data_IF_224280499869
#
_entry.id   IF_224280499869
#
_cell.length_a   1.000
_cell.length_b   1.000
_cell.length_c   1.000
_cell.angle_alpha   90.00
_cell.angle_beta   90.00
_cell.angle_gamma   90.00
#
_symmetry.space_group_name_H-M   'P 1'
#
loop_
_entity.id
_entity.type
_entity.pdbx_description
1 polymer ?
#
# COMPACT_ATOMS: atom_id res chain seq x y z
N UNK A 1 20.10 -12.25 -5.52
CA UNK A 1 19.08 -13.14 -4.76
C UNK A 1 19.50 -13.13 -3.02
N UNK A 2 18.45 -11.87 -2.80
CA UNK A 2 18.97 -11.29 -1.17
C UNK A 2 18.17 -12.48 -0.65
N UNK A 3 19.02 -13.08 0.35
CA UNK A 3 18.14 -13.77 1.65
C UNK A 3 16.91 -13.56 2.26
N UNK A 4 16.14 -14.59 2.36
CA UNK A 4 14.95 -14.39 3.22
C UNK A 4 15.04 -13.46 4.12
N UNK A 5 14.32 -12.45 4.49
CA UNK A 5 14.57 -11.61 6.23
C UNK A 5 13.87 -12.42 7.06
N UNK A 6 14.37 -12.65 8.26
CA UNK A 6 14.48 -13.27 9.14
C UNK A 6 12.40 -12.98 9.41
N UNK A 7 12.08 -12.17 9.99
CA UNK A 7 10.56 -11.93 9.77
C UNK A 7 9.95 -12.30 8.96
N UNK A 8 10.28 -12.56 7.62
CA UNK A 8 9.42 -13.25 6.60
C UNK A 8 9.10 -14.41 6.89
N UNK A 9 10.29 -15.49 7.18
CA UNK A 9 10.41 -16.81 7.30
C UNK A 9 9.39 -16.76 8.68
N UNK A 10 9.53 -16.11 9.58
CA UNK A 10 8.79 -16.19 11.02
C UNK A 10 7.31 -16.30 10.16
N UNK A 11 6.97 -15.28 9.94
CA UNK A 11 5.48 -14.80 9.26
C UNK A 11 4.70 -16.01 8.71
N UNK A 12 5.58 -16.94 6.99
CA UNK A 12 5.35 -17.50 6.87
C UNK A 12 4.82 -18.84 7.66
N UNK A 13 6.09 -18.89 8.31
CA UNK A 13 6.23 -20.13 9.61
C UNK A 13 4.67 -20.36 10.37
N UNK A 14 4.56 -19.06 11.31
CA UNK A 14 3.09 -18.72 11.58
C UNK A 14 1.71 -19.17 10.70
N UNK A 15 1.94 -18.29 9.58
CA UNK A 15 0.81 -19.03 8.75
C UNK A 15 0.40 -20.39 8.57
N UNK A 16 1.41 -21.35 8.28
CA UNK A 16 1.45 -22.75 8.11
C UNK A 16 1.53 -23.48 8.92
N UNK A 17 1.53 -23.05 10.28
CA UNK A 17 1.15 -23.65 12.21
C UNK A 17 -0.17 -23.61 12.03
N UNK A 18 -0.53 -22.31 11.85
CA UNK A 18 -2.16 -22.08 11.99
C UNK A 18 -3.02 -22.76 10.47
N UNK A 19 -2.41 -22.91 10.05
CA UNK A 19 -3.33 -24.11 9.07
C UNK A 19 -3.22 -25.26 9.05
N UNK A 20 -1.90 -25.83 9.37
CA UNK A 20 -1.93 -27.01 10.15
C UNK A 20 -3.14 -27.33 11.39
N UNK A 21 -2.98 -26.47 12.08
CA UNK A 21 -3.85 -26.72 13.22
C UNK A 21 -5.61 -26.43 13.02
N UNK A 22 -5.64 -25.55 11.80
CA UNK A 22 -6.86 -25.65 11.61
C UNK A 22 -7.47 -26.78 10.63
N UNK A 23 -6.69 -27.66 10.00
CA UNK A 23 -6.88 -28.65 9.31
C UNK A 23 -7.57 -29.90 9.85
N UNK A 24 -6.39 -30.35 11.26
CA UNK A 24 -6.84 -31.07 12.68
C UNK A 24 -8.13 -30.63 12.93
N UNK A 25 -8.81 -32.68 13.24
CA UNK A 25 -9.92 -32.44 13.91
C UNK A 25 -10.29 -31.93 15.14
N UNK A 26 -9.06 -31.36 15.81
CA UNK A 26 -9.64 -31.39 17.09
C UNK A 26 -9.35 -29.53 16.97
N UNK A 27 -10.69 -28.66 16.84
CA UNK A 27 -11.10 -27.42 16.89
C UNK A 27 -10.48 -26.85 17.53
N UNK A 28 -10.54 -27.56 18.78
CA UNK A 28 -10.17 -26.37 20.09
C UNK A 28 -8.95 -26.20 20.16
N UNK A 29 -7.36 -27.09 19.53
CA UNK A 29 -6.63 -26.76 19.41
C UNK A 29 -6.24 -25.46 18.32
N UNK A 30 -6.86 -25.80 17.37
CA UNK A 30 -7.05 -24.49 16.75
C UNK A 30 -7.20 -22.91 17.24
N UNK A 31 -8.61 -23.10 17.82
CA UNK A 31 -8.94 -21.97 18.81
C UNK A 31 -7.85 -21.00 19.54
N UNK A 32 -7.38 -21.92 20.20
CA UNK A 32 -6.36 -21.98 21.24
C UNK A 32 -5.12 -21.52 20.64
N UNK A 33 -4.52 -22.53 19.32
CA UNK A 33 -3.83 -21.57 18.64
C UNK A 33 -3.53 -20.09 18.09
N UNK A 34 -5.12 -19.97 17.38
CA UNK A 34 -5.48 -18.45 16.84
C UNK A 34 -5.49 -17.46 18.10
N UNK A 35 -6.37 -17.77 18.98
CA UNK A 35 -6.46 -16.85 20.75
C UNK A 35 -4.64 -16.45 21.32
N UNK A 36 -3.65 -17.57 21.28
CA UNK A 36 -2.63 -17.28 21.60
C UNK A 36 -1.81 -16.27 20.32
N UNK A 37 -2.12 -16.23 19.20
CA UNK A 37 -1.95 -15.43 18.15
C UNK A 37 -2.37 -14.00 18.34
N UNK A 38 -3.62 -13.96 18.50
CA UNK A 38 -4.48 -12.58 19.06
C UNK A 38 -3.41 -11.86 20.16
N UNK A 39 -3.34 -13.01 21.47
CA UNK A 39 -2.85 -11.99 22.47
C UNK A 39 -1.45 -12.00 22.28
N UNK A 40 -0.29 -12.20 21.34
CA UNK A 40 0.91 -11.65 21.22
C UNK A 40 0.75 -11.15 20.52
N UNK A 41 0.06 -10.77 19.13
CA UNK A 41 -0.54 -9.24 18.36
C UNK A 41 -0.50 -8.07 19.42
N UNK A 42 -1.56 -8.39 19.91
CA UNK A 42 -1.94 -7.48 20.95
C UNK A 42 -0.93 -7.03 22.03
N UNK A 43 -0.28 -7.88 22.29
CA UNK A 43 0.72 -7.40 23.80
C UNK A 43 2.17 -6.36 22.87
N UNK A 44 2.38 -6.81 21.82
CA UNK A 44 3.44 -6.44 20.60
C UNK A 44 2.93 -4.61 20.56
N UNK A 45 1.61 -5.12 19.99
CA UNK A 45 0.78 -3.59 19.73
C UNK A 45 0.66 -2.58 20.51
N UNK A 46 0.93 -2.96 22.07
CA UNK A 46 0.95 -1.96 23.19
C UNK A 46 1.90 -1.90 23.71
N UNK A 47 2.98 -2.75 23.19
CA UNK A 47 4.25 -2.39 23.87
C UNK A 47 5.04 -1.37 22.28
N UNK A 48 4.68 -1.38 21.22
CA UNK A 48 4.97 -0.59 19.92
C UNK A 48 4.47 1.06 20.15
N UNK A 49 2.82 1.17 20.73
CA UNK A 49 2.65 2.42 20.78
C UNK A 49 2.55 2.75 22.43
N UNK A 50 3.30 2.19 23.25
CA UNK A 50 4.32 3.24 23.79
C UNK A 50 5.45 3.67 23.64
N UNK A 51 5.75 2.93 22.71
CA UNK A 51 7.71 3.38 21.99
C UNK A 51 7.44 4.15 20.84
N UNK A 52 6.22 4.14 20.41
CA UNK A 52 5.82 5.35 18.84
C UNK A 52 5.42 6.86 20.24
N UNK A 53 4.80 6.50 21.31
CA UNK A 53 4.43 7.42 21.78
C UNK A 53 5.43 8.11 22.54
N UNK A 54 6.68 7.70 23.28
CA UNK A 54 7.76 8.75 23.70
C UNK A 54 8.70 8.99 22.48
N UNK A 55 8.36 8.10 21.38
CA UNK A 55 9.34 8.94 19.96
C UNK A 55 8.77 9.83 19.52
N UNK A 56 7.57 10.41 19.77
CA UNK A 56 6.44 11.31 18.86
C UNK A 56 6.71 11.41 17.15
N UNK A 57 5.95 11.85 16.88
CA UNK A 57 5.56 11.83 15.08
C UNK A 57 6.95 12.17 14.16
N UNK A 58 7.64 12.78 14.42
CA UNK A 58 8.97 13.18 13.77
C UNK A 58 9.89 11.77 13.28
N UNK A 59 10.51 11.55 14.79
CA UNK A 59 11.37 10.30 15.08
C UNK A 59 10.71 8.60 14.68
N UNK A 60 9.34 8.93 14.55
CA UNK A 60 8.01 7.45 14.03
C UNK A 60 8.59 7.14 12.60
N UNK A 61 8.63 8.90 11.83
CA UNK A 61 8.09 8.78 10.75
C UNK A 61 9.59 8.63 9.85
N UNK A 62 10.87 8.81 10.36
CA UNK A 62 11.96 8.21 10.60
C UNK A 62 12.06 7.05 10.51
N UNK A 63 11.61 5.97 11.21
CA UNK A 63 11.97 5.09 11.33
C UNK A 63 10.84 4.38 10.41
N UNK A 64 9.96 4.35 9.67
CA UNK A 64 9.13 4.03 8.43
C UNK A 64 10.14 3.79 7.55
N UNK A 65 11.76 4.79 7.19
CA UNK A 65 12.44 4.21 6.37
C UNK A 65 12.72 2.64 5.94
N UNK A 66 12.82 2.14 6.93
CA UNK A 66 12.85 0.51 7.20
C UNK A 66 10.97 -0.21 6.50
N UNK A 67 11.27 -0.95 5.55
CA UNK A 67 10.16 -1.19 5.45
C UNK A 67 8.98 -2.59 6.19
N UNK A 68 9.81 -3.34 6.97
CA UNK A 68 9.75 -4.20 7.95
C UNK A 68 8.98 -3.13 9.35
N UNK A 69 9.32 -2.08 9.43
CA UNK A 69 9.17 -1.49 10.63
C UNK A 69 8.02 -0.33 10.07
N UNK A 70 8.17 0.09 8.71
CA UNK A 70 6.97 0.82 8.39
C UNK A 70 5.41 -0.18 8.60
N UNK A 71 5.77 -1.93 8.13
CA UNK A 71 4.48 -2.67 8.09
C UNK A 71 4.02 -2.96 9.43
N UNK A 72 4.85 -2.84 10.20
CA UNK A 72 4.46 -3.26 12.06
C UNK A 72 3.88 -1.95 12.33
N UNK A 73 4.22 -1.01 12.03
CA UNK A 73 2.99 0.73 12.40
C UNK A 73 1.67 0.95 12.10
N UNK A 74 2.11 0.09 11.03
CA UNK A 74 0.55 0.26 9.91
C UNK A 74 -0.20 -0.77 10.47
N UNK A 75 0.07 -2.80 10.82
CA UNK A 75 -0.90 -3.52 11.31
C UNK A 75 -0.63 -3.09 12.72
N UNK A 76 -0.38 -2.18 13.73
CA UNK A 76 -1.42 -1.65 14.75
C UNK A 76 -1.72 -0.10 14.79
N UNK A 77 -1.88 0.21 13.77
CA UNK A 77 -2.52 1.22 13.59
C UNK A 77 -1.56 2.60 14.00
N UNK A 78 0.00 2.39 13.83
CA UNK A 78 0.28 3.50 14.53
C UNK A 78 1.18 4.42 13.37
N UNK A 79 0.77 4.22 12.03
CA UNK A 79 1.51 5.16 11.22
C UNK A 79 1.60 6.44 11.18
N UNK A 80 2.92 7.12 11.48
CA UNK A 80 2.53 8.88 11.75
C UNK A 80 2.16 9.27 10.62
N UNK A 81 1.70 8.76 8.82
CA UNK A 81 0.86 9.08 8.37
C UNK A 81 -0.30 8.55 7.91
N UNK A 82 -1.30 9.66 7.54
CA UNK A 82 -2.84 9.04 7.35
C UNK A 82 -2.77 8.21 5.86
N UNK A 83 -3.81 7.79 5.82
CA UNK A 83 -4.13 6.83 4.39
C UNK A 83 -3.52 7.89 3.13
N UNK A 84 -4.15 8.90 3.12
CA UNK A 84 -3.93 10.02 2.07
C UNK A 84 -2.35 9.92 1.80
N UNK A 85 -1.71 10.24 2.85
CA UNK A 85 -0.50 11.11 2.86
C UNK A 85 0.60 9.77 2.65
N UNK A 86 0.15 8.59 3.04
CA UNK A 86 0.69 7.26 2.69
C UNK A 86 0.66 6.73 0.92
N UNK A 87 -0.82 6.48 0.71
CA UNK A 87 -0.59 6.67 -0.86
C UNK A 87 -0.36 7.77 -1.89
N UNK A 88 -0.10 8.85 -1.14
CA UNK A 88 0.61 9.87 -2.01
C UNK A 88 2.06 9.81 -1.56
N UNK A 89 2.84 9.04 -0.85
CA UNK A 89 4.28 9.15 -1.31
C UNK A 89 4.63 7.75 -1.99
N UNK A 90 3.67 6.67 -1.59
CA UNK A 90 3.81 4.95 -2.52
C UNK A 90 3.86 5.42 -4.06
N UNK A 91 3.08 6.54 -4.75
CA UNK A 91 2.72 6.86 -6.13
C UNK A 91 3.83 7.68 -6.14
N UNK A 92 3.93 8.69 -5.45
CA UNK A 92 5.61 9.31 -5.98
C UNK A 92 6.46 8.57 -6.24
N UNK A 93 6.77 7.43 -5.44
CA UNK A 93 7.81 6.24 -5.58
C UNK A 93 7.71 5.28 -7.29
N UNK A 94 6.77 5.45 -7.67
CA UNK A 94 6.29 4.88 -8.89
C UNK A 94 7.32 5.32 -10.11
N UNK A 95 7.75 4.74 -10.97
CA UNK A 95 8.25 5.22 -12.34
C UNK A 95 7.15 5.30 -13.70
N UNK A 96 6.10 5.66 -13.52
CA UNK A 96 5.16 5.43 -14.68
C UNK A 96 5.33 6.58 -15.39
N UNK A 97 5.06 5.83 -17.34
CA UNK A 97 4.68 6.64 -17.96
C UNK A 97 3.25 7.62 -18.12
N UNK A 98 2.90 8.37 -16.90
CA UNK A 98 2.52 9.35 -16.75
C UNK A 98 2.31 9.87 -15.23
N UNK A 99 1.60 10.75 -14.32
CA UNK A 99 1.64 11.09 -13.18
C UNK A 99 0.25 10.95 -12.45
N UNK A 100 0.18 10.16 -11.53
CA UNK A 100 -0.67 9.49 -10.64
C UNK A 100 -1.42 10.89 -9.89
N UNK A 101 -2.56 10.83 -9.84
CA UNK A 101 -2.94 11.96 -9.31
C UNK A 101 -4.05 11.22 -7.95
N UNK A 102 -3.80 11.51 -6.58
CA UNK A 102 -4.77 11.14 -5.13
C UNK A 102 -6.34 11.93 -5.23
N UNK A 103 -7.06 11.56 -5.50
CA UNK A 103 -8.38 12.19 -5.70
C UNK A 103 -8.81 12.05 -4.06
N UNK A 104 -8.71 11.17 -3.83
CA UNK A 104 -8.95 10.78 -2.18
C UNK A 104 -9.94 9.26 -1.99
N UNK A 105 -10.45 9.42 -0.71
CA UNK A 105 -10.84 7.86 -0.71
C UNK A 105 -12.60 8.22 -0.06
N UNK A 106 -13.41 7.28 -0.50
CA UNK A 106 -14.85 7.44 -0.56
C UNK A 106 -15.16 6.95 0.84
N UNK A 107 -16.24 6.96 1.01
CA UNK A 107 -16.77 6.58 2.34
C UNK A 107 -17.21 5.15 2.16
N UNK A 108 -17.00 4.48 1.31
CA UNK A 108 -16.88 3.14 0.65
C UNK A 108 -15.20 2.37 0.97
N UNK A 109 -14.41 3.54 1.36
CA UNK A 109 -13.00 2.54 1.24
C UNK A 109 -11.91 2.66 0.18
N UNK A 110 -13.10 2.97 -1.18
CA UNK A 110 -12.08 2.39 -2.28
C UNK A 110 -11.45 4.16 -2.84
N UNK A 111 -10.47 4.60 -3.13
CA UNK A 111 -9.22 5.24 -3.38
C UNK A 111 -9.65 5.62 -5.10
N UNK A 112 -9.70 6.73 -5.22
CA UNK A 112 -10.03 7.70 -6.41
C UNK A 112 -8.85 7.74 -6.95
N UNK A 113 -8.70 7.31 -8.42
CA UNK A 113 -6.81 8.08 -8.30
C UNK A 113 -7.20 8.34 -10.27
N UNK A 114 -6.48 9.17 -10.70
CA UNK A 114 -6.58 9.70 -12.03
C UNK A 114 -4.81 9.40 -12.23
N UNK A 115 -5.04 8.76 -13.67
CA UNK A 115 -3.45 8.71 -14.03
C UNK A 115 -3.45 10.02 -15.65
N UNK A 116 -2.86 10.73 -15.52
CA UNK A 116 -2.70 11.72 -16.79
C UNK A 116 -1.68 11.57 -17.63
N UNK A 117 -1.84 11.35 -18.91
CA UNK A 117 -0.48 11.39 -19.86
C UNK A 117 -0.60 10.01 -20.13
N UNK A 118 -1.18 9.19 -19.83
CA UNK A 118 -1.18 7.95 -19.89
C UNK A 118 -0.69 7.25 -21.69
N UNK A 119 0.15 7.96 -22.15
CA UNK A 119 0.49 7.44 -23.61
C UNK A 119 1.09 6.22 -23.72
N UNK A 120 0.37 5.42 -24.53
CA UNK A 120 1.13 4.21 -24.80
C UNK A 120 0.17 3.06 -25.31
N UNK A 121 0.28 1.80 -25.47
CA UNK A 121 -0.21 0.86 -25.80
C UNK A 121 -1.38 0.48 -25.01
N UNK A 122 -2.80 -0.50 -25.04
CA UNK A 122 -3.51 -0.45 -23.70
C UNK A 122 -2.63 -1.19 -23.46
N UNK A 123 -1.92 -2.16 -23.29
CA UNK A 123 -0.91 -3.56 -22.50
C UNK A 123 0.07 -2.75 -21.34
N UNK A 124 0.67 -1.20 -21.71
CA UNK A 124 1.36 -0.45 -20.97
C UNK A 124 0.56 -0.02 -19.88
N UNK A 125 -0.68 0.72 -20.62
CA UNK A 125 -1.18 1.04 -19.58
C UNK A 125 -1.88 0.40 -18.47
N UNK A 126 -2.32 -0.81 -18.50
CA UNK A 126 -2.87 -2.02 -17.68
C UNK A 126 -1.30 -2.08 -17.28
N UNK A 127 -0.43 -2.42 -17.69
CA UNK A 127 0.48 -2.32 -16.71
C UNK A 127 0.94 -1.43 -15.62
N UNK A 128 0.39 -0.36 -15.78
CA UNK A 128 0.74 0.80 -15.03
C UNK A 128 -0.65 0.69 -13.97
N UNK A 129 -1.83 0.52 -14.03
CA UNK A 129 -2.87 0.67 -13.51
C UNK A 129 -2.07 -0.62 -12.13
N UNK A 130 -2.10 -1.56 -12.82
CA UNK A 130 -1.76 -2.87 -11.70
C UNK A 130 -0.25 -2.12 -10.82
N UNK A 131 0.57 -1.34 -11.26
CA UNK A 131 1.81 -0.89 -10.31
C UNK A 131 1.26 -0.02 -9.21
N UNK A 132 0.03 0.43 -9.93
CA UNK A 132 -0.81 1.55 -8.81
C UNK A 132 -1.25 1.01 -7.92
N UNK A 133 -2.28 -0.22 -8.22
CA UNK A 133 -3.31 -0.91 -7.59
C UNK A 133 -2.24 -2.09 -5.85
N UNK A 134 -0.99 -2.43 -6.88
CA UNK A 134 0.07 -2.47 -6.03
C UNK A 134 0.36 -2.01 -5.00
N UNK A 135 0.76 -0.87 -5.54
CA UNK A 135 1.54 0.22 -4.54
C UNK A 135 0.22 0.62 -3.39
N UNK A 136 -1.17 1.00 -3.84
CA UNK A 136 -1.71 1.43 -2.45
C UNK A 136 -2.29 0.11 -1.79
N UNK A 137 -2.36 -1.08 -2.31
CA UNK A 137 -2.52 -2.08 -1.45
C UNK A 137 -1.49 -2.54 -0.16
N UNK A 138 -0.15 -2.03 -0.58
CA UNK A 138 0.89 -2.05 0.29
C UNK A 138 0.98 -0.89 1.08
N UNK A 139 0.85 0.47 0.66
CA UNK A 139 0.40 1.92 1.41
C UNK A 139 -1.05 1.67 2.58
N UNK A 140 -1.99 0.90 2.22
CA UNK A 140 -3.23 1.53 2.57
C UNK A 140 -3.85 -0.30 2.48
N UNK A 141 -3.35 -0.86 3.09
CA UNK A 141 -4.13 -2.46 3.12
C UNK A 141 -5.30 -2.12 4.30
N UNK A 142 -5.79 -0.79 4.78
CA UNK A 142 -7.10 -1.66 5.23
C UNK A 142 -8.25 -0.61 3.48
N UNK A 143 -7.78 0.11 2.65
CA UNK A 143 -8.78 -0.19 1.99
C UNK A 143 -9.26 -1.07 0.93
N UNK A 144 -10.51 -0.92 0.39
CA UNK A 144 -11.40 -2.03 0.15
C UNK A 144 -11.31 -2.09 -1.89
N UNK A 145 -10.56 -1.09 -2.38
CA UNK A 145 -10.42 -1.19 -3.66
C UNK A 145 -9.83 0.08 -4.07
N UNK A 146 -9.66 0.24 -5.53
CA UNK A 146 -8.80 1.13 -6.26
C UNK A 146 -9.58 1.39 -7.09
N UNK A 147 -9.96 2.20 -8.08
CA UNK A 147 -10.39 2.98 -9.17
C UNK A 147 -9.10 3.95 -9.73
N UNK A 148 -8.99 3.78 -11.13
CA UNK A 148 -8.06 4.50 -11.58
C UNK A 148 -8.73 5.11 -12.84
N UNK A 149 -8.74 6.29 -12.91
CA UNK A 149 -9.39 6.80 -14.19
C UNK A 149 -8.44 7.16 -14.96
N UNK A 150 -7.96 6.88 -16.23
CA UNK A 150 -7.03 6.93 -17.60
C UNK A 150 -7.36 8.49 -18.05
N UNK A 151 -7.20 9.36 -18.37
CA UNK A 151 -7.29 10.51 -19.23
C UNK A 151 -6.23 10.69 -20.34
N UNK A 152 -6.82 10.47 -21.65
CA UNK A 152 -5.93 10.44 -22.62
C UNK A 152 -5.27 11.81 -22.72
N UNK A 153 -3.89 11.86 -23.24
CA UNK A 153 -3.01 13.10 -23.44
C UNK A 153 -3.79 13.75 -24.70
N UNK A 154 -4.49 14.86 -24.16
CA UNK A 154 -4.78 16.21 -25.31
C UNK A 154 -3.69 16.67 -25.93
N UNK A 155 -3.71 16.24 -27.24
CA UNK A 155 -2.56 17.28 -28.09
C UNK A 155 -3.15 18.66 -28.25
N UNK A 156 -2.35 18.88 -28.08
CA UNK A 156 -2.59 20.48 -28.10
C UNK A 156 -2.38 20.93 -29.60
N UNK A 157 -2.99 20.67 -30.58
CA UNK A 157 -3.39 21.15 -31.75
C UNK A 157 -2.76 22.61 -31.98
N UNK A 158 -1.74 23.11 -32.17
CA UNK A 158 -1.09 24.27 -32.52
C UNK A 158 -1.63 24.75 -34.07
N UNK A 159 -2.87 25.43 -34.22
CA UNK A 159 -3.22 25.74 -35.28
C UNK A 159 -1.80 27.14 -36.10
N UNK A 160 -1.15 26.61 -36.63
CA UNK A 160 -0.12 27.78 -37.08
C UNK A 160 -1.26 28.65 -38.26
N UNK A 161 -1.09 29.88 -38.01
CA UNK A 161 -2.02 30.71 -38.56
C UNK A 161 -0.95 30.75 -40.14
N UNK A 162 -1.81 30.30 -41.20
CA UNK A 162 -1.39 30.42 -42.20
C UNK A 162 -0.61 31.87 -42.99
N UNK A 163 0.40 31.90 -43.48
CA UNK A 163 0.76 32.52 -43.83
C UNK A 163 0.28 33.49 -45.30
N UNK A 164 -0.55 34.61 -45.45
CA UNK A 164 -0.99 35.15 -46.22
C UNK A 164 0.00 35.30 -47.30
N UNK A 165 -0.08 34.76 -48.68
CA UNK A 165 1.02 35.13 -50.01
C UNK A 165 0.04 36.38 -50.24
N UNK A 166 0.58 37.39 -51.16
CA UNK A 166 0.71 38.13 -51.54
C UNK A 166 0.19 38.24 -52.74
#
# INVERSE_FOLDING_TARGET
>A
MTAPDAAEVAAQRIDQLLQELRSRPDRRAADIGEELTRCLVQLYGAGLARIAGLLGPGRLADLCADPLVESLLLVHDLHPLDTGARIERALARLRLAGDPEFLGVDDAGVVRLRLAGAGGCPSSRQAAVRQIEEAVAQAAPEVTGVVVETMPRLLQVSLRPGLAVP
#
